data_IF_844583779736
#
_entry.id   IF_844583779736
#
_cell.length_a   1.000
_cell.length_b   1.000
_cell.length_c   1.000
_cell.angle_alpha   90.00
_cell.angle_beta   90.00
_cell.angle_gamma   90.00
#
_symmetry.space_group_name_H-M   'P 1'
#
loop_
_entity.id
_entity.type
_entity.pdbx_description
1 polymer ?
#
# COMPACT_ATOMS: atom_id res chain seq x y z
N UNK A 1 -58.36 44.06 -4.61
CA UNK A 1 -57.63 43.68 -5.56
C UNK A 1 -56.18 44.44 -6.09
N UNK A 2 -54.50 44.20 -5.86
CA UNK A 2 -53.78 44.37 -6.37
C UNK A 2 -52.12 43.73 -5.39
N UNK A 3 -51.72 42.85 -5.47
CA UNK A 3 -50.17 42.57 -5.05
C UNK A 3 -49.73 43.07 -4.43
N UNK A 4 -49.61 42.70 -2.97
CA UNK A 4 -48.27 42.94 -2.27
C UNK A 4 -46.90 41.89 -2.06
N UNK A 5 -48.03 40.82 -2.35
CA UNK A 5 -46.87 39.39 -2.42
C UNK A 5 -45.70 38.85 -3.17
N UNK A 6 -45.60 40.16 -3.82
CA UNK A 6 -44.34 39.63 -4.90
C UNK A 6 -42.98 40.26 -4.46
N UNK A 7 -42.69 40.99 -3.78
CA UNK A 7 -41.44 41.63 -3.60
C UNK A 7 -40.72 40.69 -2.42
N UNK A 8 -41.23 40.04 -1.33
CA UNK A 8 -40.71 39.18 -0.70
C UNK A 8 -39.92 37.83 -0.99
N UNK A 9 -40.67 37.34 -2.15
CA UNK A 9 -39.82 36.17 -2.72
C UNK A 9 -38.90 36.62 -3.74
N UNK A 10 -38.53 37.56 -4.21
CA UNK A 10 -37.84 38.41 -4.85
C UNK A 10 -36.55 38.66 -4.15
N UNK A 11 -36.44 39.26 -2.89
CA UNK A 11 -35.46 39.55 -1.87
C UNK A 11 -34.85 37.84 -0.85
N UNK A 12 -35.70 36.67 -1.00
CA UNK A 12 -35.18 35.46 -0.67
C UNK A 12 -34.38 34.76 -1.31
N UNK A 13 -34.61 34.88 -2.55
CA UNK A 13 -34.03 34.73 -3.79
C UNK A 13 -32.35 34.95 -4.23
N UNK A 14 -32.34 36.40 -4.09
CA UNK A 14 -30.91 37.13 -4.24
C UNK A 14 -29.97 36.99 -2.77
N UNK A 15 -30.69 36.80 -1.85
CA UNK A 15 -29.66 36.57 -0.15
C UNK A 15 -29.35 34.90 -0.86
N UNK A 16 -29.98 34.05 -0.75
CA UNK A 16 -29.41 32.53 -1.50
C UNK A 16 -28.56 32.79 -2.64
N UNK A 17 -28.18 33.36 -3.69
CA UNK A 17 -27.24 33.58 -4.75
C UNK A 17 -26.17 33.88 -4.12
N UNK A 18 -26.02 35.48 -3.23
CA UNK A 18 -24.56 35.94 -2.60
C UNK A 18 -24.15 35.27 -1.48
N UNK A 19 -24.90 34.18 -0.91
CA UNK A 19 -23.95 33.01 -0.16
C UNK A 19 -23.67 31.68 -1.03
N UNK A 20 -23.91 31.72 -1.92
CA UNK A 20 -23.53 30.40 -2.27
C UNK A 20 -21.96 30.46 -3.33
N UNK A 21 -21.38 31.98 -3.47
CA UNK A 21 -20.28 32.34 -4.15
C UNK A 21 -19.33 33.36 -3.53
N UNK A 22 -19.75 33.33 -1.85
CA UNK A 22 -18.96 33.70 -1.10
C UNK A 22 -17.95 32.44 -0.19
N UNK A 23 -18.72 31.18 -0.21
CA UNK A 23 -17.52 29.93 -0.14
C UNK A 23 -16.62 29.66 -1.06
N UNK A 24 -16.42 30.33 -2.39
CA UNK A 24 -15.42 29.60 -3.45
C UNK A 24 -14.13 30.49 -3.41
N UNK A 25 -13.78 31.65 -3.24
CA UNK A 25 -12.18 31.95 -2.76
C UNK A 25 -12.19 31.97 -1.34
N UNK A 26 -12.30 31.92 -0.27
CA UNK A 26 -11.39 31.49 1.03
C UNK A 26 -10.70 30.62 1.36
N UNK A 27 -10.55 29.74 0.54
CA UNK A 27 -10.07 28.04 0.90
C UNK A 27 -8.48 28.36 0.74
N UNK A 28 -8.29 29.17 0.08
CA UNK A 28 -6.58 29.02 0.11
C UNK A 28 -5.25 29.47 0.88
N UNK A 29 -5.45 29.89 2.30
CA UNK A 29 -4.91 30.00 3.31
C UNK A 29 -4.88 28.89 4.12
N UNK A 30 -3.71 28.10 4.16
CA UNK A 30 -3.03 27.25 5.17
C UNK A 30 -3.96 26.71 6.40
N UNK A 31 -5.04 25.88 6.43
CA UNK A 31 -4.76 24.72 7.20
C UNK A 31 -3.88 24.05 7.64
N UNK A 32 -3.12 23.77 8.50
CA UNK A 32 -2.06 22.81 9.07
C UNK A 32 -2.65 21.74 8.70
N UNK A 33 -1.83 21.03 8.31
CA UNK A 33 -2.59 19.37 7.97
C UNK A 33 -2.00 18.72 9.41
N UNK A 34 -3.72 18.59 9.98
CA UNK A 34 -3.60 17.42 10.84
C UNK A 34 -2.98 16.18 10.59
N UNK A 35 -1.43 15.80 10.67
CA UNK A 35 -1.32 14.50 10.87
C UNK A 35 -2.35 13.41 11.89
N UNK A 36 -2.26 12.64 11.06
CA UNK A 36 -3.84 11.61 12.49
C UNK A 36 -2.41 11.10 12.82
N UNK A 37 -2.76 11.53 14.65
CA UNK A 37 -2.08 11.13 15.92
C UNK A 37 -1.73 9.56 15.72
N UNK A 38 -0.37 9.57 15.64
CA UNK A 38 0.29 7.79 15.89
C UNK A 38 -0.31 7.45 16.82
N UNK A 39 -0.87 6.26 17.14
CA UNK A 39 -0.93 5.79 18.22
C UNK A 39 0.47 4.92 19.28
N UNK A 40 0.63 4.97 20.18
CA UNK A 40 2.12 4.87 20.77
C UNK A 40 2.19 3.70 20.89
N UNK A 41 3.39 3.10 20.72
CA UNK A 41 3.63 2.35 20.21
C UNK A 41 4.15 1.14 21.74
N UNK A 42 3.26 -0.11 20.81
CA UNK A 42 3.45 -1.38 21.63
C UNK A 42 4.45 -2.06 21.18
N UNK A 43 5.83 -2.26 22.32
CA UNK A 43 6.86 -3.63 21.42
C UNK A 43 6.16 -4.70 22.15
N UNK A 44 5.98 -5.34 20.70
CA UNK A 44 6.02 -6.88 21.21
C UNK A 44 7.22 -7.85 21.32
N UNK A 45 7.50 -8.49 22.17
CA UNK A 45 8.64 -9.08 22.74
C UNK A 45 8.67 -10.56 21.67
N UNK A 46 8.65 -10.78 20.19
CA UNK A 46 8.24 -12.11 19.97
C UNK A 46 9.85 -12.61 19.17
N UNK A 47 10.54 -13.63 20.17
CA UNK A 47 11.70 -14.59 19.37
C UNK A 47 11.58 -15.09 18.17
N UNK A 48 12.14 -14.57 17.13
CA UNK A 48 12.07 -15.55 15.41
C UNK A 48 12.64 -16.35 15.83
N UNK A 49 11.40 -18.00 15.42
CA UNK A 49 12.14 -18.63 15.08
C UNK A 49 11.51 -19.46 13.57
N UNK A 50 12.53 -19.87 12.57
CA UNK A 50 12.70 -19.62 11.45
C UNK A 50 11.34 -18.92 10.48
N UNK A 51 12.12 -17.59 10.43
CA UNK A 51 11.48 -16.49 9.40
C UNK A 51 11.62 -16.69 7.89
N UNK A 52 10.71 -17.34 7.40
CA UNK A 52 10.31 -17.15 6.52
C UNK A 52 8.98 -18.45 5.53
N UNK A 53 8.90 -19.37 6.05
CA UNK A 53 8.03 -20.62 5.60
C UNK A 53 6.84 -20.73 5.48
N UNK A 54 6.06 -20.44 6.31
CA UNK A 54 4.98 -20.39 6.69
C UNK A 54 3.97 -18.80 6.74
N UNK A 55 4.07 -18.68 5.77
CA UNK A 55 2.38 -18.06 5.52
C UNK A 55 1.29 -18.57 6.55
N UNK A 56 0.75 -18.37 7.81
CA UNK A 56 -0.36 -19.56 8.16
C UNK A 56 -1.19 -19.55 7.30
N UNK A 57 -1.11 -20.82 6.47
CA UNK A 57 -2.48 -21.39 5.69
C UNK A 57 -3.93 -20.70 6.31
N UNK A 58 -4.39 -19.96 5.59
CA UNK A 58 -6.09 -19.69 5.34
C UNK A 58 -6.70 -18.82 6.58
N UNK A 59 -5.72 -18.80 7.54
CA UNK A 59 -6.35 -17.63 9.22
C UNK A 59 -6.47 -15.86 8.41
N UNK A 60 -5.83 -15.55 7.19
CA UNK A 60 -6.15 -14.13 6.89
C UNK A 60 -7.54 -14.51 5.91
N UNK A 61 -7.74 -15.21 5.00
CA UNK A 61 -8.90 -15.28 4.51
C UNK A 61 -10.10 -15.56 4.96
N UNK A 62 -9.82 -16.83 5.72
CA UNK A 62 -11.14 -16.50 6.68
C UNK A 62 -11.66 -15.46 7.60
N UNK A 63 -10.82 -14.82 7.98
CA UNK A 63 -11.11 -13.86 9.40
C UNK A 63 -11.59 -12.49 8.20
N UNK A 64 -10.91 -12.81 7.04
CA UNK A 64 -11.46 -11.47 5.98
C UNK A 64 -13.14 -11.65 5.45
N UNK A 65 -13.53 -12.80 5.33
CA UNK A 65 -14.95 -12.76 4.72
C UNK A 65 -15.45 -12.73 6.51
N UNK A 66 -15.41 -12.96 7.19
CA UNK A 66 -16.02 -12.82 8.22
C UNK A 66 -15.97 -11.14 8.74
N UNK A 67 -14.80 -10.56 8.42
CA UNK A 67 -14.78 -8.86 8.76
C UNK A 67 -15.68 -8.47 7.60
N UNK A 68 -15.80 -8.61 6.31
CA UNK A 68 -16.38 -8.34 5.53
C UNK A 68 -17.74 -8.20 5.44
N UNK A 69 -18.46 -9.45 6.29
CA UNK A 69 -19.73 -9.90 5.83
C UNK A 69 -20.08 -8.60 7.71
N UNK A 70 -19.23 -8.59 8.60
CA UNK A 70 -19.33 -7.42 9.65
C UNK A 70 -19.08 -6.29 9.20
N UNK A 71 -18.72 -5.98 7.93
CA UNK A 71 -19.04 -4.59 7.36
C UNK A 71 -20.19 -4.26 6.90
N UNK A 72 -20.23 -5.07 5.96
CA UNK A 72 -21.86 -4.97 5.35
C UNK A 72 -22.77 -4.75 6.66
N UNK A 73 -23.05 -5.53 7.14
CA UNK A 73 -23.87 -4.93 8.81
C UNK A 73 -23.78 -3.63 9.32
N UNK A 74 -22.61 -3.45 9.48
CA UNK A 74 -22.55 -1.81 9.86
C UNK A 74 -22.74 -0.89 8.83
N UNK A 75 -22.65 -1.33 7.27
CA UNK A 75 -23.12 -0.34 6.41
C UNK A 75 -24.73 -0.44 6.20
N UNK A 76 -25.23 -1.22 6.77
CA UNK A 76 -26.88 -1.42 6.36
C UNK A 76 -27.47 -0.93 7.64
N UNK A 77 -26.44 -0.08 8.78
CA UNK A 77 -27.09 0.69 9.90
C UNK A 77 -27.99 1.87 9.54
N UNK A 78 -27.49 2.01 8.73
CA UNK A 78 -28.26 3.69 7.93
C UNK A 78 -27.19 4.81 8.59
N UNK A 79 -27.53 5.98 8.91
CA UNK A 79 -26.70 7.32 8.61
C UNK A 79 -27.08 8.01 10.46
N UNK A 80 -28.38 6.93 10.72
CA UNK A 80 -28.90 7.39 12.21
C UNK A 80 -28.35 6.22 13.39
N UNK A 81 -27.43 5.32 13.10
CA UNK A 81 -26.97 4.51 13.60
C UNK A 81 -26.23 5.33 14.79
N UNK A 82 -26.62 4.91 16.24
CA UNK A 82 -25.26 5.06 17.39
C UNK A 82 -24.04 4.66 17.16
N UNK A 83 -22.90 5.05 18.07
CA UNK A 83 -21.80 4.41 18.42
C UNK A 83 -22.25 2.82 19.32
N UNK A 84 -23.01 2.73 20.18
CA UNK A 84 -22.97 1.65 20.46
C UNK A 84 -23.46 0.69 19.53
N UNK A 85 -24.64 1.26 18.68
CA UNK A 85 -25.36 0.37 17.29
C UNK A 85 -24.06 -0.33 16.59
N UNK A 86 -23.14 0.82 16.21
CA UNK A 86 -22.22 0.48 14.99
C UNK A 86 -21.02 -0.75 16.38
N UNK A 87 -20.60 -0.43 17.20
CA UNK A 87 -19.96 -1.66 18.08
C UNK A 87 -20.29 -2.52 17.95
N UNK A 88 -21.54 -2.87 18.31
CA UNK A 88 -23.00 -4.45 18.13
C UNK A 88 -22.47 -4.92 17.44
N UNK A 89 -22.86 -4.17 15.76
CA UNK A 89 -22.87 -4.72 14.75
C UNK A 89 -21.51 -4.86 14.54
N UNK A 90 -20.17 -4.09 14.61
CA UNK A 90 -18.77 -4.57 14.03
C UNK A 90 -18.19 -6.02 14.86
N UNK A 91 -18.54 -5.58 16.14
CA UNK A 91 -17.62 -6.42 16.80
C UNK A 91 -18.33 -7.04 18.13
N UNK A 92 -19.86 -6.91 18.27
CA UNK A 92 -20.74 -7.81 19.46
C UNK A 92 -20.38 -7.08 20.64
N UNK A 93 -19.79 -5.55 20.53
CA UNK A 93 -19.35 -4.71 21.87
C UNK A 93 -20.13 -3.66 22.11
N UNK A 94 -19.88 -2.75 23.45
CA UNK A 94 -20.73 -1.27 23.24
C UNK A 94 -19.56 -0.25 23.35
N UNK A 95 -18.61 -0.87 23.27
CA UNK A 95 -17.32 0.25 23.41
C UNK A 95 -16.49 -0.10 21.67
N UNK A 96 -17.08 1.35 21.06
CA UNK A 96 -16.74 1.39 19.96
C UNK A 96 -15.15 1.43 19.70
N UNK A 97 -14.22 1.66 20.67
CA UNK A 97 -13.21 1.42 20.76
C UNK A 97 -12.51 0.19 21.18
N UNK A 98 -13.35 -0.91 21.34
CA UNK A 98 -12.76 -2.10 21.76
C UNK A 98 -11.90 -2.44 20.33
N UNK A 99 -10.45 -3.29 20.41
CA UNK A 99 -9.67 -3.42 19.56
C UNK A 99 -10.34 -4.43 17.85
N UNK A 100 -11.54 -5.43 18.64
CA UNK A 100 -11.95 -6.35 17.73
C UNK A 100 -13.05 -5.23 16.76
N UNK A 101 -13.44 -3.60 17.32
CA UNK A 101 -14.42 -3.45 15.85
C UNK A 101 -13.62 -2.49 15.68
N UNK A 102 -12.10 -2.33 15.34
CA UNK A 102 -11.12 -1.41 14.70
C UNK A 102 -11.09 -1.66 13.49
N UNK A 103 -10.90 -2.68 13.14
CA UNK A 103 -10.97 -3.58 11.35
C UNK A 103 -11.94 -3.31 10.94
N UNK A 104 -13.02 -3.47 11.30
CA UNK A 104 -14.46 -3.66 11.08
C UNK A 104 -15.05 -2.55 10.42
N UNK A 105 -14.16 -1.71 11.50
CA UNK A 105 -14.77 -0.08 10.71
C UNK A 105 -13.74 0.43 9.80
N UNK A 106 -12.64 0.35 9.87
CA UNK A 106 -11.75 0.48 9.18
C UNK A 106 -12.20 -0.14 7.68
N UNK A 107 -12.63 -0.93 7.67
CA UNK A 107 -13.01 -1.97 6.25
C UNK A 107 -14.49 -1.50 6.10
N UNK A 108 -15.08 -1.06 7.18
CA UNK A 108 -16.06 -0.10 6.49
C UNK A 108 -16.03 1.16 6.25
N UNK A 109 -15.05 2.28 6.09
CA UNK A 109 -14.43 3.53 5.82
C UNK A 109 -13.77 3.04 4.48
N UNK A 110 -12.70 2.23 4.01
CA UNK A 110 -12.60 1.81 2.66
C UNK A 110 -13.40 1.27 1.88
N UNK A 111 -13.19 1.96 0.79
CA UNK A 111 -13.54 2.27 -0.60
C UNK A 111 -13.51 0.40 -1.16
N UNK A 112 -14.29 0.21 -1.75
CA UNK A 112 -14.64 -1.36 -2.28
C UNK A 112 -13.38 -1.37 -3.44
N UNK A 113 -12.94 -0.69 -3.95
CA UNK A 113 -12.13 -0.15 -4.97
C UNK A 113 -10.88 0.72 -4.78
N UNK A 114 -9.76 0.72 -5.21
CA UNK A 114 -8.86 1.93 -4.95
C UNK A 114 -7.39 1.45 -5.77
N UNK A 115 -7.05 2.53 -6.02
CA UNK A 115 -5.62 2.39 -6.96
C UNK A 115 -5.04 3.90 -6.65
N UNK A 116 -3.52 3.63 -6.05
CA UNK A 116 -2.44 5.01 -5.82
C UNK A 116 -1.88 4.82 -7.15
N UNK A 117 -2.36 4.29 -8.07
CA UNK A 117 -1.91 5.00 -9.65
C UNK A 117 -3.16 5.35 -10.38
N UNK A 118 -4.48 5.13 -10.06
CA UNK A 118 -5.56 6.33 -10.74
C UNK A 118 -6.16 7.62 -9.73
N UNK A 119 -5.80 8.01 -10.35
CA UNK A 119 -6.48 9.99 -10.38
C UNK A 119 -7.28 10.43 -9.84
N UNK A 120 -8.45 9.24 -10.24
CA UNK A 120 -9.44 9.38 -9.60
C UNK A 120 -9.62 9.07 -7.90
N UNK A 121 -9.09 8.19 -8.11
CA UNK A 121 -9.00 7.50 -6.09
C UNK A 121 -8.22 8.34 -5.38
N UNK A 122 -6.73 8.88 -5.77
CA UNK A 122 -5.78 10.13 -5.25
C UNK A 122 -6.07 10.87 -4.48
N UNK A 123 -5.85 11.30 -3.87
CA UNK A 123 -5.84 13.04 -3.06
C UNK A 123 -5.39 13.87 -4.25
N UNK A 124 -5.82 14.97 -4.57
CA UNK A 124 -5.32 15.94 -5.71
C UNK A 124 -5.00 15.11 -6.96
N UNK A 125 -5.66 14.17 -7.46
CA UNK A 125 -5.44 13.75 -8.64
C UNK A 125 -4.88 13.26 -9.50
N UNK A 126 -3.92 12.75 -8.09
CA UNK A 126 -2.52 12.39 -9.03
C UNK A 126 -2.24 10.53 -8.98
N UNK A 127 -1.06 10.16 -10.02
CA UNK A 127 -0.55 8.86 -10.10
C UNK A 127 0.86 8.83 -9.23
N UNK A 128 0.26 7.85 -8.38
CA UNK A 128 1.23 7.85 -7.60
C UNK A 128 2.72 6.54 -7.30
N UNK A 129 2.10 5.98 -8.64
CA UNK A 129 3.43 4.82 -8.78
C UNK A 129 3.60 4.58 -9.97
N UNK A 130 4.89 4.44 -10.21
CA UNK A 130 5.83 4.36 -11.18
C UNK A 130 5.82 3.32 -11.95
N UNK A 131 6.29 3.31 -13.38
CA UNK A 131 5.55 2.20 -14.01
C UNK A 131 6.86 1.10 -13.31
N UNK A 132 6.19 -0.25 -13.97
CA UNK A 132 6.84 -1.74 -13.97
C UNK A 132 8.30 -1.14 -14.20
N UNK A 133 9.22 -1.89 -13.88
CA UNK A 133 10.96 -2.20 -13.69
C UNK A 133 10.91 -3.14 -14.03
N UNK A 134 12.21 -3.82 -14.45
CA UNK A 134 12.97 -5.03 -14.77
C UNK A 134 14.15 -5.11 -14.52
N UNK A 135 13.56 -6.48 -13.55
CA UNK A 135 14.86 -7.33 -12.36
C UNK A 135 16.35 -7.99 -13.05
N UNK A 136 15.67 -8.32 -14.69
CA UNK A 136 16.65 -9.83 -15.05
C UNK A 136 16.46 -10.60 -14.38
N UNK A 137 17.91 -11.27 -14.57
CA UNK A 137 17.87 -13.06 -13.89
C UNK A 137 17.66 -12.61 -12.52
N UNK A 138 18.70 -11.33 -11.90
CA UNK A 138 18.98 -11.29 -10.73
C UNK A 138 17.90 -11.66 -9.71
N UNK A 139 17.98 -11.78 -8.55
CA UNK A 139 16.99 -11.72 -7.32
C UNK A 139 16.97 -10.47 -6.79
N UNK A 140 16.85 -9.48 -7.05
CA UNK A 140 17.10 -8.42 -6.75
C UNK A 140 15.43 -8.09 -6.32
N UNK A 141 14.81 -8.94 -5.98
CA UNK A 141 12.87 -8.82 -5.83
C UNK A 141 12.53 -7.56 -4.62
N UNK A 142 13.21 -7.65 -3.95
CA UNK A 142 13.38 -6.81 -2.50
C UNK A 142 13.55 -5.30 -2.89
N UNK A 143 14.90 -4.97 -3.56
CA UNK A 143 15.25 -4.25 -3.72
C UNK A 143 13.99 -3.25 -4.37
N UNK A 144 13.66 -4.06 -5.81
CA UNK A 144 12.85 -3.46 -6.60
C UNK A 144 11.68 -3.46 -5.42
N UNK A 145 10.71 -4.18 -5.06
CA UNK A 145 9.39 -3.24 -4.67
C UNK A 145 10.04 -2.81 -3.14
N UNK A 146 10.85 -2.42 -2.27
CA UNK A 146 11.41 -1.50 -1.81
C UNK A 146 11.47 -0.17 -2.17
N UNK A 147 11.84 -0.13 -3.23
CA UNK A 147 12.23 1.03 -4.22
C UNK A 147 10.96 1.93 -4.63
N UNK A 148 9.87 1.32 -5.42
CA UNK A 148 8.59 1.38 -5.44
C UNK A 148 7.97 1.52 -4.72
N UNK A 149 8.07 0.87 -2.94
CA UNK A 149 7.55 1.43 -2.13
C UNK A 149 7.41 3.21 -1.53
N UNK A 150 9.19 3.06 -1.48
CA UNK A 150 9.63 4.22 -1.20
C UNK A 150 9.07 5.32 -1.79
N UNK A 151 9.01 5.04 -3.73
CA UNK A 151 8.55 6.17 -4.46
C UNK A 151 7.56 6.76 -4.29
N UNK A 152 6.57 5.27 -4.46
CA UNK A 152 4.66 5.66 -3.87
C UNK A 152 5.03 6.74 -2.42
N UNK A 153 5.52 6.52 -1.27
CA UNK A 153 5.88 6.93 0.24
C UNK A 153 5.89 8.40 0.09
N UNK A 154 7.24 8.34 -1.15
CA UNK A 154 7.09 9.73 -0.96
C UNK A 154 7.07 10.49 -2.07
N UNK A 155 6.09 10.53 -3.00
CA UNK A 155 5.27 10.72 -4.25
C UNK A 155 3.67 11.46 -3.37
N UNK A 156 3.74 10.39 -2.36
CA UNK A 156 2.36 10.90 -1.43
C UNK A 156 2.51 12.27 -0.10
N UNK A 157 4.23 12.29 -0.07
CA UNK A 157 4.66 13.05 1.06
C UNK A 157 4.69 14.13 0.44
N UNK A 158 5.11 14.29 -0.57
CA UNK A 158 5.81 15.97 -1.94
C UNK A 158 4.51 15.99 -2.61
N UNK A 159 3.37 15.19 -2.06
CA UNK A 159 2.29 15.27 -3.00
C UNK A 159 2.64 15.32 -4.22
N UNK A 160 3.36 14.51 -5.49
CA UNK A 160 3.32 14.80 -6.67
C UNK A 160 3.22 13.43 -7.63
N UNK A 161 3.32 13.47 -8.94
CA UNK A 161 3.21 12.33 -9.60
C UNK A 161 4.40 11.78 -9.92
N UNK A 162 4.50 10.07 -10.15
CA UNK A 162 5.65 9.45 -10.02
C UNK A 162 6.32 9.96 -10.93
N UNK A 163 5.92 10.85 -12.12
CA UNK A 163 7.09 11.29 -12.90
C UNK A 163 7.99 12.29 -12.26
N UNK A 164 7.63 13.28 -10.88
CA UNK A 164 8.59 13.31 -10.56
C UNK A 164 9.93 12.99 -9.63
N UNK A 165 9.81 11.60 -9.73
CA UNK A 165 11.29 10.92 -8.77
C UNK A 165 11.70 9.52 -9.72
N UNK A 166 12.63 9.23 -9.32
CA UNK A 166 12.92 8.24 -9.68
C UNK A 166 14.40 7.53 -9.00
N UNK A 167 13.73 6.45 -8.14
CA UNK A 167 14.91 6.09 -7.11
C UNK A 167 15.62 4.77 -8.00
N UNK A 168 17.14 4.51 -7.75
CA UNK A 168 17.80 3.80 -8.26
C UNK A 168 17.86 2.49 -7.22
N UNK A 169 17.23 1.63 -8.14
CA UNK A 169 17.02 0.49 -7.51
C UNK A 169 18.86 -0.36 -7.18
N UNK A 170 19.27 -0.20 -8.03
CA UNK A 170 20.91 -0.18 -8.22
C UNK A 170 21.67 0.03 -6.89
N UNK A 171 21.40 1.43 -6.67
CA UNK A 171 21.73 1.96 -5.58
C UNK A 171 21.39 1.58 -3.99
N UNK A 172 20.12 1.44 -4.23
CA UNK A 172 19.67 0.15 -2.76
C UNK A 172 19.79 -0.64 -2.88
N UNK A 173 19.83 -1.60 -3.93
CA UNK A 173 20.36 -3.07 -3.94
C UNK A 173 22.08 -3.49 -3.59
N UNK A 174 22.63 -2.39 -3.75
CA UNK A 174 24.13 -2.81 -3.90
C UNK A 174 24.87 -1.89 -3.25
N UNK A 175 24.14 -0.99 -2.93
CA UNK A 175 25.30 0.04 -2.25
C UNK A 175 24.52 0.51 -0.62
N UNK A 176 23.17 0.58 -0.52
CA UNK A 176 22.76 0.64 0.91
C UNK A 176 22.71 -0.38 1.50
N UNK A 177 21.98 -1.34 0.70
CA UNK A 177 21.49 -2.48 1.50
C UNK A 177 22.61 -3.27 2.46
N UNK A 178 22.45 -3.71 3.90
CA UNK A 178 23.11 -5.03 4.29
C UNK A 178 22.52 -6.16 4.94
N UNK A 179 22.90 -7.15 4.71
CA UNK A 179 23.87 -7.79 3.50
C UNK A 179 23.20 -7.18 2.07
N UNK A 180 24.21 -6.78 1.27
CA UNK A 180 23.94 -6.74 0.06
C UNK A 180 22.94 -7.44 -0.65
N UNK A 181 22.10 -7.38 -1.80
CA UNK A 181 21.17 -8.30 -2.33
C UNK A 181 22.55 -9.12 -3.06
N UNK A 182 22.59 -10.11 -3.20
CA UNK A 182 22.81 -11.74 -3.53
C UNK A 182 22.15 -11.88 -5.25
N UNK A 183 22.45 -11.78 -6.29
CA UNK A 183 21.36 -12.33 -7.46
C UNK A 183 20.98 -13.20 -7.04
N UNK A 184 21.44 -14.48 -6.56
CA UNK A 184 21.37 -16.01 -6.57
C UNK A 184 20.49 -16.01 -5.65
N UNK A 185 20.81 -15.52 -4.38
CA UNK A 185 20.03 -15.89 -3.25
C UNK A 185 18.83 -14.60 -2.80
N UNK A 186 18.96 -13.23 -3.25
CA UNK A 186 18.21 -12.56 -2.94
C UNK A 186 18.70 -12.11 -1.50
N UNK A 187 17.62 -11.05 -0.82
CA UNK A 187 18.13 -10.78 0.31
C UNK A 187 16.87 -11.16 1.53
N UNK A 188 16.87 -11.30 2.69
CA UNK A 188 15.64 -11.10 3.99
C UNK A 188 15.09 -9.78 3.99
N UNK A 189 13.71 -9.74 4.11
CA UNK A 189 13.38 -8.60 4.86
C UNK A 189 14.08 -8.12 6.08
N UNK A 190 14.70 -8.57 7.07
CA UNK A 190 15.33 -7.93 8.03
C UNK A 190 16.27 -7.04 7.89
N UNK A 191 17.39 -7.58 6.71
CA UNK A 191 18.38 -6.95 6.06
C UNK A 191 18.03 -5.72 5.68
N UNK A 192 17.13 -5.59 4.91
CA UNK A 192 15.91 -4.18 4.63
C UNK A 192 16.14 -3.15 6.07
N UNK A 193 15.02 -3.94 6.44
CA UNK A 193 14.80 -3.03 8.08
C UNK A 193 16.08 -2.05 8.69
N UNK A 194 16.87 -3.52 9.10
CA UNK A 194 18.03 -2.97 9.59
C UNK A 194 18.48 -1.84 8.54
N UNK A 195 18.95 -2.06 7.78
CA UNK A 195 19.79 -0.85 6.51
C UNK A 195 18.67 0.24 6.67
N UNK A 196 17.45 0.32 6.64
CA UNK A 196 16.75 1.78 6.92
C UNK A 196 16.70 2.60 8.62
N UNK A 197 16.56 1.27 9.54
CA UNK A 197 16.57 1.91 10.85
C UNK A 197 17.86 2.28 11.05
N UNK A 198 18.76 1.48 10.29
CA UNK A 198 20.19 1.81 11.09
C UNK A 198 20.76 3.32 10.46
N UNK A 199 20.05 3.97 9.43
CA UNK A 199 20.46 5.35 8.86
C UNK A 199 21.18 5.37 7.61
N UNK A 200 21.45 4.49 7.10
CA UNK A 200 22.12 3.59 5.89
C UNK A 200 21.50 3.98 4.45
N UNK A 201 20.02 4.18 4.23
CA UNK A 201 19.58 4.78 3.38
C UNK A 201 18.70 6.06 3.76
N UNK A 202 20.07 6.86 3.96
CA UNK A 202 19.61 8.71 4.40
C UNK A 202 20.07 9.25 2.63
N UNK A 203 20.66 9.19 1.47
CA UNK A 203 20.83 9.59 0.61
C UNK A 203 20.30 8.26 -0.64
N UNK A 204 19.66 8.62 -1.49
CA UNK A 204 19.11 7.66 -2.97
C UNK A 204 19.51 8.24 -3.98
N UNK A 205 19.89 7.73 -4.98
CA UNK A 205 20.64 8.14 -6.02
C UNK A 205 19.15 7.85 -7.29
N UNK A 206 18.93 8.80 -8.15
CA UNK A 206 18.18 8.59 -9.28
C UNK A 206 18.72 7.57 -10.09
N UNK A 207 17.52 7.01 -10.59
CA UNK A 207 18.26 5.66 -11.66
C UNK A 207 18.66 6.55 -13.18
N UNK A 208 18.53 7.97 -13.27
CA UNK A 208 19.31 8.52 -14.44
C UNK A 208 20.54 8.53 -13.93
N UNK A 209 21.35 8.78 -13.07
CA UNK A 209 22.12 8.77 -12.57
C UNK A 209 23.14 7.57 -12.11
N UNK A 210 22.46 6.63 -11.91
CA UNK A 210 22.90 5.00 -11.21
C UNK A 210 21.99 4.09 -11.94
N UNK A 211 21.91 3.90 -12.96
CA UNK A 211 20.76 2.73 -13.82
C UNK A 211 21.06 1.29 -13.16
N UNK A 212 20.13 0.81 -13.14
CA UNK A 212 19.99 -0.70 -12.68
C UNK A 212 20.35 -1.87 -14.01
N UNK A 213 21.87 -2.04 -13.25
CA UNK A 213 22.69 -2.97 -14.24
C UNK A 213 22.85 -4.47 -13.09
N UNK A 214 22.25 -5.63 -13.41
CA UNK A 214 22.37 -6.54 -12.86
C UNK A 214 23.96 -7.42 -12.77
N UNK A 215 24.62 -6.74 -13.64
CA UNK A 215 26.15 -7.32 -13.80
C UNK A 215 27.10 -6.09 -13.04
N UNK A 216 26.76 -5.13 -12.74
CA UNK A 216 27.34 -4.39 -11.74
C UNK A 216 27.05 -4.43 -9.76
N UNK A 217 27.90 -4.94 -9.53
CA UNK A 217 27.76 -5.30 -8.11
C UNK A 217 28.53 -4.60 -7.41
N UNK A 218 28.35 -3.78 -6.56
CA UNK A 218 28.98 -2.69 -5.54
C UNK A 218 29.99 -1.90 -6.05
N UNK A 219 29.82 -1.24 -6.70
CA UNK A 219 30.31 -0.05 -7.58
C UNK A 219 29.74 1.45 -7.20
N UNK A 220 30.22 1.34 -6.22
CA UNK A 220 28.97 2.52 -5.07
C UNK A 220 29.55 3.98 -5.05
N UNK A 221 30.81 4.02 -5.40
CA UNK A 221 31.35 5.39 -5.92
C UNK A 221 30.63 6.15 -6.45
N UNK A 222 29.79 5.71 -7.74
CA UNK A 222 28.91 6.29 -8.54
C UNK A 222 27.68 6.66 -8.07
N UNK A 223 27.17 5.93 -7.19
CA UNK A 223 25.84 6.18 -6.68
C UNK A 223 26.23 7.23 -5.35
N UNK A 224 27.05 7.25 -4.64
CA UNK A 224 27.27 8.41 -3.92
C UNK A 224 27.86 9.59 -4.25
N UNK A 225 28.27 9.99 -5.82
CA UNK A 225 28.59 10.80 -6.44
C UNK A 225 27.31 11.73 -7.20
N UNK A 226 26.55 10.56 -7.36
CA UNK A 226 24.88 10.99 -7.52
C UNK A 226 24.10 12.44 -6.20
N UNK A 227 23.71 13.03 -7.04
CA UNK A 227 22.61 13.49 -5.85
C UNK A 227 21.29 12.69 -5.22
N UNK A 228 21.25 13.04 -4.21
CA UNK A 228 19.71 12.98 -3.78
C UNK A 228 18.65 13.00 -3.87
N UNK A 229 17.88 11.78 -4.50
CA UNK A 229 16.40 12.04 -4.43
C UNK A 229 15.53 12.60 -3.46
N UNK A 230 15.93 11.66 -1.93
CA UNK A 230 14.89 11.63 -0.94
C UNK A 230 14.88 13.46 -0.45
N UNK A 231 14.00 13.98 0.16
CA UNK A 231 13.71 15.28 0.46
C UNK A 231 14.86 15.51 1.77
N UNK A 232 15.63 16.85 1.57
CA UNK A 232 16.75 16.73 2.69
C UNK A 232 15.61 17.29 4.07
N UNK A 233 16.74 15.91 4.93
CA UNK A 233 16.19 16.23 6.47
C UNK A 233 15.05 15.46 6.54
N UNK A 234 14.95 14.07 5.46
CA UNK A 234 13.91 13.33 5.68
C UNK A 234 14.79 12.07 5.77
N UNK A 235 13.75 11.06 6.60
CA UNK A 235 14.26 9.60 7.04
C UNK A 235 13.27 9.06 6.41
N UNK A 236 13.33 8.05 5.63
CA UNK A 236 12.19 6.65 5.09
C UNK A 236 12.44 5.87 6.51
N UNK A 237 11.28 6.01 6.84
CA UNK A 237 11.00 4.75 8.19
C UNK A 237 9.74 3.33 7.67
N UNK A 238 10.20 2.56 8.15
CA UNK A 238 9.18 1.65 8.32
C UNK A 238 7.55 1.98 8.82
N UNK A 239 6.74 1.66 8.19
CA UNK A 239 5.48 1.95 9.21
C UNK A 239 5.10 0.63 9.73
N UNK A 240 3.98 1.12 11.40
CA UNK A 240 4.38 -0.36 12.11
C UNK A 240 5.34 -0.87 13.16
N UNK A 241 6.31 -0.04 13.00
CA UNK A 241 7.86 -0.43 13.89
C UNK A 241 8.34 -1.67 13.39
N UNK A 242 7.92 -1.68 11.53
CA UNK A 242 8.35 -2.93 10.76
C UNK A 242 7.96 -4.22 11.06
N UNK A 243 6.51 -3.99 12.10
CA UNK A 243 5.77 -5.18 11.62
C UNK A 243 5.08 -5.68 10.68
N UNK A 244 4.84 -7.05 10.72
CA UNK A 244 3.77 -7.29 9.52
C UNK A 244 2.52 -6.73 9.54
N UNK A 245 1.67 -6.23 8.40
CA UNK A 245 0.30 -5.55 8.68
C UNK A 245 -0.42 -6.80 8.82
N UNK A 246 -0.80 -7.27 9.65
CA UNK A 246 -1.94 -8.51 10.23
C UNK A 246 -3.10 -8.71 9.76
N UNK A 247 -3.58 -7.76 9.39
CA UNK A 247 -4.97 -7.51 9.01
C UNK A 247 -5.26 -6.83 7.39
N UNK A 248 -6.54 -7.32 6.77
CA UNK A 248 -6.78 -6.73 5.88
C UNK A 248 -7.07 -4.76 5.73
N UNK A 249 -7.62 -5.09 6.68
CA UNK A 249 -7.80 -3.57 7.03
C UNK A 249 -6.72 -2.74 6.88
N UNK A 250 -5.64 -2.73 7.80
CA UNK A 250 -4.05 -2.01 7.79
C UNK A 250 -3.84 -2.30 6.70
N UNK A 251 -3.61 -3.04 6.05
CA UNK A 251 -2.85 -3.44 4.54
C UNK A 251 -3.62 -2.28 3.38
N UNK A 252 -5.13 -1.94 3.35
CA UNK A 252 -5.81 -0.85 2.75
C UNK A 252 -6.02 0.41 3.20
N UNK A 253 -5.59 0.49 4.28
CA UNK A 253 -5.64 1.72 4.78
C UNK A 253 -3.65 2.41 5.06
N UNK A 254 -3.12 1.14 5.04
CA UNK A 254 -1.71 1.99 4.01
C UNK A 254 -1.51 2.00 3.02
N UNK A 255 -2.06 1.21 2.21
CA UNK A 255 -2.18 1.55 0.52
C UNK A 255 -2.25 3.14 0.58
N UNK A 256 -3.89 3.47 0.67
CA UNK A 256 -4.20 4.69 0.95
C UNK A 256 -3.32 5.81 1.52
N UNK A 257 -2.61 5.65 2.87
CA UNK A 257 -2.14 6.41 3.27
C UNK A 257 -0.75 6.21 2.65
N UNK A 258 -0.31 6.00 1.95
CA UNK A 258 1.50 5.60 1.50
C UNK A 258 1.73 5.24 0.02
N UNK A 259 0.47 5.47 -0.68
CA UNK A 259 0.63 4.63 -2.10
C UNK A 259 0.88 3.44 -2.12
N UNK A 260 1.30 2.59 -0.73
CA UNK A 260 0.96 0.66 -1.21
C UNK A 260 1.70 0.37 0.13
N UNK A 261 1.90 -0.93 -0.22
CA UNK A 261 2.98 -2.04 0.89
C UNK A 261 3.67 -2.76 0.05
N UNK A 262 4.67 -3.61 0.77
CA UNK A 262 5.37 -4.32 0.29
C UNK A 262 4.88 -5.30 0.86
N UNK A 263 4.76 -6.85 -0.01
CA UNK A 263 4.34 -8.39 0.26
C UNK A 263 5.10 -9.24 -0.73
N UNK A 264 5.18 -10.59 0.60
CA UNK A 264 6.13 -11.63 -0.40
C UNK A 264 4.63 -12.57 -0.42
N UNK A 265 5.20 -13.53 -1.86
CA UNK A 265 4.56 -14.73 -2.09
C UNK A 265 5.64 -15.80 -2.19
N UNK A 266 4.76 -16.93 -1.43
CA UNK A 266 5.89 -18.27 -1.35
C UNK A 266 4.75 -18.75 -2.27
N UNK A 267 5.76 -19.42 -3.19
CA UNK A 267 5.16 -20.15 -4.12
C UNK A 267 5.91 -21.30 -4.71
N UNK A 268 5.75 -22.30 -5.44
CA UNK A 268 6.24 -23.75 -6.01
C UNK A 268 6.90 -23.08 -7.20
N UNK A 269 8.05 -23.88 -7.46
CA UNK A 269 8.91 -23.26 -8.89
C UNK A 269 8.07 -23.32 -10.19
N UNK A 270 6.93 -24.00 -9.95
CA UNK A 270 6.23 -24.61 -11.07
C UNK A 270 4.67 -23.41 -11.22
N UNK A 271 5.04 -22.66 -10.00
CA UNK A 271 3.84 -21.75 -10.31
C UNK A 271 4.55 -20.41 -10.35
N UNK A 272 5.57 -20.38 -9.43
CA UNK A 272 6.38 -18.90 -9.90
C UNK A 272 6.56 -18.82 -11.11
N UNK A 273 6.75 -20.05 -11.93
CA UNK A 273 7.06 -19.95 -13.68
C UNK A 273 6.08 -19.69 -14.19
N UNK A 274 5.04 -20.29 -13.83
CA UNK A 274 3.77 -19.73 -14.59
C UNK A 274 3.33 -17.91 -14.24
N UNK A 275 3.37 -17.69 -12.58
CA UNK A 275 3.29 -16.19 -12.66
C UNK A 275 4.32 -15.13 -13.48
N UNK A 276 5.58 -15.96 -14.19
CA UNK A 276 6.72 -14.99 -14.41
C UNK A 276 6.04 -14.93 -16.09
N UNK A 277 5.65 -16.10 -16.63
CA UNK A 277 4.54 -16.17 -17.64
C UNK A 277 3.17 -15.22 -18.11
N UNK A 278 2.93 -15.04 -17.08
CA UNK A 278 1.55 -14.71 -17.12
C UNK A 278 2.06 -13.11 -16.82
N UNK A 279 2.37 -13.01 -16.18
CA UNK A 279 3.74 -11.23 -15.77
C UNK A 279 3.66 -10.80 -17.72
N UNK A 280 3.70 -11.81 -18.45
CA UNK A 280 3.94 -10.90 -19.84
C UNK A 280 3.15 -11.28 -20.91
N UNK A 281 1.55 -11.83 -20.62
CA UNK A 281 0.70 -12.07 -21.39
C UNK A 281 -0.61 -11.50 -20.64
N UNK A 282 -0.98 -11.50 -19.09
CA UNK A 282 -2.07 -11.27 -19.00
C UNK A 282 -2.59 -9.70 -18.79
N UNK A 283 -4.41 -10.11 -19.36
CA UNK A 283 -5.24 -9.00 -18.73
C UNK A 283 -6.02 -9.52 -17.62
N UNK A 284 -5.82 -10.40 -16.81
CA UNK A 284 -6.68 -11.41 -15.93
C UNK A 284 -6.21 -11.31 -14.59
N UNK A 285 -6.46 -11.81 -13.64
CA UNK A 285 -6.44 -12.22 -12.52
C UNK A 285 -5.29 -13.72 -12.14
N UNK A 286 -4.33 -13.37 -11.57
CA UNK A 286 -3.30 -14.28 -10.78
C UNK A 286 -3.66 -15.19 -9.67
N UNK A 287 -3.85 -16.60 -9.74
CA UNK A 287 -4.82 -17.20 -9.08
C UNK A 287 -4.33 -18.94 -8.90
N UNK A 288 -3.34 -18.98 -8.32
CA UNK A 288 -2.60 -20.66 -8.69
C UNK A 288 -3.44 -21.04 -7.49
N UNK A 289 -4.27 -22.32 -7.95
CA UNK A 289 -4.43 -23.61 -6.74
C UNK A 289 -3.03 -24.54 -6.21
N UNK A 290 -2.13 -23.73 -5.40
CA UNK A 290 -0.83 -24.50 -5.29
C UNK A 290 -1.28 -25.01 -3.77
N UNK A 291 -0.80 -26.30 -2.83
CA UNK A 291 -0.47 -26.56 -1.38
C UNK A 291 0.89 -26.89 -1.44
N UNK A 292 1.58 -25.79 -0.98
CA UNK A 292 3.08 -25.51 -0.79
C UNK A 292 3.50 -26.75 0.35
N UNK A 293 2.59 -26.97 1.19
CA UNK A 293 3.10 -28.50 1.77
C UNK A 293 3.57 -29.42 1.34
N UNK A 294 3.19 -29.93 0.04
CA UNK A 294 4.04 -31.10 -0.90
C UNK A 294 5.37 -30.52 -2.27
N UNK A 295 4.84 -29.24 -1.75
CA UNK A 295 6.06 -28.55 -3.17
C UNK A 295 7.45 -29.11 -3.09
N UNK A 296 8.19 -29.46 -3.91
CA UNK A 296 9.91 -30.00 -3.72
C UNK A 296 10.66 -28.88 -3.48
N UNK A 297 10.19 -27.41 -3.70
CA UNK A 297 11.10 -26.39 -3.48
C UNK A 297 9.84 -25.24 -3.49
N UNK A 298 10.26 -24.01 -2.80
CA UNK A 298 9.37 -23.03 -2.42
C UNK A 298 10.49 -21.69 -3.00
N UNK A 299 9.60 -20.85 -4.35
CA UNK A 299 10.49 -19.42 -4.31
C UNK A 299 9.36 -18.81 -3.74
N UNK A 300 10.24 -17.93 -2.82
CA UNK A 300 9.96 -16.32 -2.18
C UNK A 300 10.04 -15.15 -3.39
N UNK A 301 8.98 -14.34 -3.35
CA UNK A 301 8.87 -13.17 -4.18
C UNK A 301 8.18 -11.95 -3.76
N UNK A 302 9.21 -10.99 -3.46
CA UNK A 302 8.63 -9.79 -3.21
C UNK A 302 7.99 -8.70 -4.38
N UNK A 303 6.74 -8.51 -3.84
CA UNK A 303 5.70 -7.47 -4.70
C UNK A 303 5.65 -6.43 -3.56
N UNK A 304 5.31 -4.96 -4.86
CA UNK A 304 4.30 -4.21 -4.21
C UNK A 304 2.94 -3.66 -4.36
N UNK A 305 2.39 -3.47 -4.04
CA UNK A 305 0.47 -3.76 -3.60
C UNK A 305 0.53 -2.24 -3.34
N UNK A 306 -0.53 -1.76 -4.17
CA UNK A 306 -0.62 -0.54 -4.29
C UNK A 306 -2.42 -0.23 -4.72
N UNK A 307 -3.26 -1.19 -4.70
CA UNK A 307 -4.44 -0.75 -4.79
C UNK A 307 -5.29 -1.96 -4.67
N UNK A 308 -6.79 -2.63 -5.00
CA UNK A 308 -7.62 -3.87 -4.80
C UNK A 308 -9.10 -2.94 -5.33
N UNK A 309 -9.42 -4.15 -5.43
CA UNK A 309 -11.12 -4.18 -5.92
C UNK A 309 -12.02 -5.66 -4.89
N UNK A 310 -12.64 -5.08 -4.58
CA UNK A 310 -13.40 -6.07 -3.83
C UNK A 310 -14.65 -6.21 -4.48
N UNK A 311 -15.10 -7.68 -4.97
CA UNK A 311 -16.00 -8.26 -5.78
C UNK A 311 -17.63 -7.68 -4.11
N UNK A 312 -18.30 -6.79 -4.83
CA UNK A 312 -19.82 -6.52 -3.91
C UNK A 312 -20.59 -7.74 -3.77
N UNK A 313 -20.66 -8.27 -4.71
CA UNK A 313 -21.46 -9.82 -4.31
C UNK A 313 -21.03 -10.54 -3.73
N UNK A 314 -19.82 -10.67 -3.75
CA UNK A 314 -18.89 -12.02 -2.55
C UNK A 314 -18.09 -11.57 -2.11
N UNK A 315 -18.32 -11.75 -0.57
CA UNK A 315 -17.01 -11.82 0.20
C UNK A 315 -15.94 -12.58 0.25
N UNK A 316 -15.74 -13.66 -0.51
CA UNK A 316 -14.32 -14.35 -1.01
C UNK A 316 -13.97 -13.99 -2.19
N UNK A 317 -14.51 -13.16 -3.14
CA UNK A 317 -14.14 -12.57 -4.12
C UNK A 317 -13.12 -11.54 -4.13
N UNK A 318 -12.38 -11.26 -5.21
CA UNK A 318 -11.45 -9.65 -5.25
C UNK A 318 -10.27 -9.94 -4.90
N UNK A 319 -9.35 -9.04 -5.48
CA UNK A 319 -7.92 -8.78 -6.19
C UNK A 319 -6.98 -7.68 -5.74
N UNK A 320 -6.06 -8.20 -5.91
CA UNK A 320 -4.72 -6.62 -5.40
C UNK A 320 -4.46 -6.50 -6.56
N UNK A 321 -4.44 -4.81 -6.65
CA UNK A 321 -3.44 -4.39 -7.74
C UNK A 321 -1.83 -4.96 -7.22
N UNK A 322 -1.25 -5.52 -7.83
CA UNK A 322 0.56 -5.45 -7.51
C UNK A 322 1.15 -5.38 -8.46
N UNK A 323 2.45 -5.10 -8.34
CA UNK A 323 3.95 -3.94 -9.22
C UNK A 323 4.63 -5.39 -9.26
N UNK A 324 4.79 -6.08 -10.09
CA UNK A 324 5.71 -6.76 -10.50
C UNK A 324 6.99 -6.45 -10.82
N UNK A 325 8.09 -6.94 -11.55
CA UNK A 325 9.43 -6.38 -11.60
C UNK A 325 10.12 -7.29 -12.68
N UNK A 326 9.39 -7.97 -13.39
CA UNK A 326 9.22 -8.71 -14.56
C UNK A 326 9.17 -8.64 -16.44
N UNK A 327 8.29 -6.84 -16.27
CA UNK A 327 8.27 -6.19 -17.73
C UNK A 327 7.21 -5.32 -16.53
N UNK A 328 6.79 -4.31 -18.20
CA UNK A 328 6.17 -3.25 -18.30
C UNK A 328 4.68 -3.48 -17.39
N UNK A 329 4.47 -5.03 -16.46
CA UNK A 329 2.92 -4.90 -16.53
C UNK A 329 2.44 -5.16 -15.01
N UNK A 330 1.04 -4.92 -14.70
CA UNK A 330 0.68 -5.15 -13.69
C UNK A 330 -0.09 -6.51 -13.63
N UNK A 331 0.27 -6.56 -12.22
CA UNK A 331 -0.31 -8.05 -11.66
C UNK A 331 -1.68 -7.84 -10.59
N UNK A 332 -2.95 -8.07 -11.49
CA UNK A 332 -3.57 -8.95 -10.35
C UNK A 332 -3.98 -9.78 -9.53
N UNK A 333 -3.99 -10.17 -8.84
CA UNK A 333 -3.68 -11.26 -7.63
C UNK A 333 -4.84 -11.56 -6.53
N UNK A 334 -5.40 -12.60 -7.16
CA UNK A 334 -6.60 -13.11 -6.05
C UNK A 334 -6.27 -12.93 -4.44
N UNK A 335 -6.81 -12.80 -3.39
CA UNK A 335 -6.63 -12.99 -2.39
C UNK A 335 -5.75 -14.17 -1.60
N UNK A 336 -4.77 -13.80 -1.66
CA UNK A 336 -4.10 -14.77 -0.68
C UNK A 336 -3.18 -13.45 0.09
N UNK A 337 -3.78 -12.94 1.46
CA UNK A 337 -2.94 -12.06 1.97
C UNK A 337 -2.21 -12.87 2.95
N UNK A 338 -1.20 -13.57 2.77
CA UNK A 338 0.27 -13.86 3.32
C UNK A 338 1.08 -12.24 3.79
N UNK A 339 0.35 -12.10 4.52
CA UNK A 339 1.08 -10.63 4.90
C UNK A 339 2.33 -11.34 6.17
N UNK A 340 3.50 -11.87 5.63
CA UNK A 340 4.44 -12.46 5.54
C UNK A 340 4.85 -11.29 7.10
N UNK A 341 5.36 -11.95 8.35
CA UNK A 341 5.69 -12.40 9.35
C UNK A 341 7.31 -11.62 9.48
#
# INVERSE_FOLDING_TARGET
MKSKTSILTWMLLLAAAVLATAEAEDALTGSAQQLPQQVPPRRTELLSQEIGLSSPPNNTRRRYSSSRTLRDKVANLGASANATQIARAACNSTNILHPACIDVLLLALTPASYSSNNTRDTPMRRALISPAQDQGQCSSCVGFAVTAAAEAAVNVHKQQSWSSLSLSEQDLSFCKMLPRINCDNGIPYSGVIDSIESGRVQNWSARSCYGYNPEVKGDCWRANSCPSQLPPGTTLAWANDANALNTMAKVKERIMLSGGVIASMAMSDDAFNMFQAYGRKGDAVYAPSEDLAGAASVTMHAIFCYGWWDNATSSEDGWWLCKNRCGSMIVMLVCVPACVR
#
